data_IF_023930984595
#
_entry.id   IF_023930984595
#
_cell.length_a   1.000
_cell.length_b   1.000
_cell.length_c   1.000
_cell.angle_alpha   90.00
_cell.angle_beta   90.00
_cell.angle_gamma   90.00
#
_symmetry.space_group_name_H-M   'P 1'
#
loop_
_entity.id
_entity.type
_entity.pdbx_description
1 polymer ?
#
# COMPACT_ATOMS: atom_id res chain seq x y z
N UNK A 1 21.66 -25.17 -8.64
CA UNK A 1 22.74 -24.58 -9.15
C UNK A 1 21.98 -24.31 -10.31
N UNK A 2 21.13 -23.01 -10.56
CA UNK A 2 21.02 -22.00 -11.90
C UNK A 2 21.75 -21.09 -12.49
N UNK A 3 22.52 -20.61 -11.61
CA UNK A 3 22.90 -18.85 -11.52
C UNK A 3 24.11 -18.57 -12.11
N UNK A 4 25.51 -18.87 -13.05
CA UNK A 4 26.63 -18.31 -13.13
C UNK A 4 27.13 -19.19 -14.34
N UNK A 5 26.95 -20.02 -14.46
CA UNK A 5 28.24 -20.57 -15.71
C UNK A 5 27.82 -20.81 -16.95
N UNK A 6 26.60 -19.92 -17.43
CA UNK A 6 26.08 -19.55 -19.15
C UNK A 6 25.77 -18.36 -19.13
N UNK A 7 26.10 -17.25 -18.66
CA UNK A 7 25.88 -15.62 -19.19
C UNK A 7 26.45 -15.64 -20.35
N UNK A 8 25.84 -14.92 -21.65
CA UNK A 8 24.21 -14.56 -21.38
C UNK A 8 23.45 -15.35 -21.27
N UNK A 9 21.93 -15.06 -20.40
CA UNK A 9 21.00 -15.98 -20.08
C UNK A 9 19.96 -15.73 -21.68
N UNK A 10 19.84 -16.64 -22.62
CA UNK A 10 19.03 -16.15 -23.60
C UNK A 10 17.37 -17.08 -23.40
N UNK A 11 16.53 -16.47 -23.46
CA UNK A 11 15.37 -16.85 -23.63
C UNK A 11 14.60 -18.21 -23.74
N UNK A 12 14.99 -18.70 -24.69
CA UNK A 12 14.94 -20.15 -25.03
C UNK A 12 15.66 -20.73 -23.95
N UNK A 13 16.70 -20.53 -23.63
CA UNK A 13 16.99 -21.66 -22.57
C UNK A 13 16.20 -21.68 -21.23
N UNK A 14 15.75 -20.12 -20.84
CA UNK A 14 15.05 -19.91 -19.61
C UNK A 14 13.71 -20.36 -19.92
N UNK A 15 12.92 -20.53 -20.49
CA UNK A 15 11.78 -21.33 -20.91
C UNK A 15 12.07 -22.72 -21.08
N UNK A 16 13.13 -23.47 -21.58
CA UNK A 16 13.68 -24.78 -21.72
C UNK A 16 13.70 -24.92 -20.31
N UNK A 17 14.51 -24.15 -19.13
CA UNK A 17 14.42 -24.66 -17.59
C UNK A 17 13.25 -24.76 -17.22
N UNK A 18 11.91 -23.78 -17.25
CA UNK A 18 10.56 -23.29 -16.80
C UNK A 18 9.80 -25.01 -17.42
N UNK A 19 10.41 -25.48 -18.96
CA UNK A 19 9.32 -26.87 -19.52
C UNK A 19 9.99 -27.85 -18.81
N UNK A 20 11.14 -27.87 -17.64
CA UNK A 20 11.91 -28.83 -17.35
C UNK A 20 11.62 -29.04 -16.10
N UNK A 21 10.62 -28.20 -15.46
CA UNK A 21 10.18 -28.40 -13.98
C UNK A 21 8.89 -29.38 -13.98
N UNK A 22 8.85 -30.31 -13.40
CA UNK A 22 8.11 -31.36 -12.69
C UNK A 22 6.48 -31.06 -12.97
N UNK A 23 5.68 -31.92 -13.60
CA UNK A 23 4.73 -31.61 -13.67
C UNK A 23 3.70 -30.96 -13.09
N UNK A 24 3.85 -31.22 -11.40
CA UNK A 24 3.40 -30.52 -10.45
C UNK A 24 3.17 -29.13 -9.94
N UNK A 25 4.65 -28.86 -10.97
CA UNK A 25 4.94 -27.14 -10.99
C UNK A 25 4.31 -26.48 -11.94
N UNK A 26 2.88 -26.14 -11.99
CA UNK A 26 1.80 -25.40 -12.65
C UNK A 26 1.93 -24.29 -13.28
N UNK A 27 2.44 -23.16 -12.01
CA UNK A 27 1.83 -21.62 -11.85
C UNK A 27 3.89 -21.12 -11.59
N UNK A 28 4.37 -21.30 -12.45
CA UNK A 28 5.68 -20.22 -11.93
C UNK A 28 5.57 -18.34 -12.10
N UNK A 29 5.70 -18.02 -11.29
CA UNK A 29 5.93 -16.56 -10.91
C UNK A 29 7.45 -16.05 -10.70
N UNK A 30 7.41 -15.06 -11.80
CA UNK A 30 8.33 -13.69 -12.12
C UNK A 30 8.20 -12.64 -11.01
N UNK A 31 8.83 -12.64 -10.06
CA UNK A 31 8.73 -11.52 -8.59
C UNK A 31 9.71 -10.94 -9.13
N UNK A 32 9.52 -9.59 -9.38
CA UNK A 32 10.80 -8.43 -9.55
C UNK A 32 10.48 -7.28 -9.38
N UNK A 33 10.97 -6.61 -9.01
CA UNK A 33 10.83 -4.86 -9.32
C UNK A 33 11.29 -4.48 -10.59
N UNK A 34 9.96 -3.41 -11.10
CA UNK A 34 10.52 -2.88 -12.44
C UNK A 34 12.06 -2.06 -12.68
N UNK A 35 12.67 -1.45 -11.24
CA UNK A 35 13.43 -1.08 -11.18
C UNK A 35 15.01 -2.03 -11.76
N UNK A 36 14.42 -3.32 -11.65
CA UNK A 36 15.42 -4.42 -12.16
C UNK A 36 15.46 -4.03 -13.60
N UNK A 37 14.51 -3.65 -14.46
CA UNK A 37 14.54 -3.82 -15.85
C UNK A 37 14.94 -1.64 -16.42
N UNK A 38 16.39 -1.76 -16.89
CA UNK A 38 17.06 -0.51 -16.95
C UNK A 38 17.83 0.42 -15.86
N UNK A 39 17.39 -0.20 -14.41
CA UNK A 39 18.36 0.37 -13.46
C UNK A 39 19.33 -0.57 -12.57
N UNK A 40 18.79 -1.69 -12.40
CA UNK A 40 20.09 -2.81 -11.86
C UNK A 40 20.39 -3.58 -13.31
N UNK A 41 19.52 -4.21 -14.58
CA UNK A 41 19.97 -4.24 -15.26
C UNK A 41 20.42 -3.36 -16.99
N UNK A 42 21.32 -2.82 -17.26
CA UNK A 42 21.19 -1.76 -18.39
C UNK A 42 20.22 -2.46 -19.40
N UNK A 43 19.49 -1.21 -20.38
CA UNK A 43 18.92 -1.72 -21.13
C UNK A 43 19.85 -1.59 -22.47
N UNK A 44 21.53 -1.48 -22.28
CA UNK A 44 22.76 -2.25 -23.49
C UNK A 44 22.22 -3.79 -23.21
N UNK A 45 21.98 -4.69 -22.36
CA UNK A 45 22.29 -5.77 -21.60
C UNK A 45 21.41 -6.24 -22.85
N UNK A 46 20.84 -5.80 -24.00
CA UNK A 46 19.54 -6.66 -24.17
C UNK A 46 18.39 -6.92 -23.42
N UNK A 47 18.14 -6.63 -22.14
CA UNK A 47 16.95 -7.21 -21.68
C UNK A 47 15.44 -7.19 -21.89
N UNK A 48 15.00 -6.03 -22.53
CA UNK A 48 14.14 -5.68 -23.49
C UNK A 48 13.85 -7.25 -24.35
N UNK A 49 14.72 -7.13 -25.11
CA UNK A 49 14.20 -8.31 -26.06
C UNK A 49 14.15 -9.88 -25.69
N UNK A 50 15.06 -10.11 -24.58
CA UNK A 50 14.86 -11.07 -23.46
C UNK A 50 13.54 -11.47 -23.09
N UNK A 51 12.40 -10.63 -22.72
CA UNK A 51 11.11 -10.19 -22.49
C UNK A 51 10.64 -10.40 -23.43
N UNK A 52 11.01 -9.50 -25.14
CA UNK A 52 10.23 -9.15 -25.78
C UNK A 52 10.26 -10.98 -26.49
N UNK A 53 11.64 -11.93 -26.36
CA UNK A 53 11.39 -13.01 -26.84
C UNK A 53 10.64 -14.36 -26.48
N UNK A 54 10.14 -14.41 -24.87
CA UNK A 54 9.78 -15.18 -23.63
C UNK A 54 8.41 -15.58 -24.27
N UNK A 55 7.44 -15.44 -24.89
CA UNK A 55 6.22 -15.42 -25.54
C UNK A 55 6.24 -16.50 -26.58
N UNK A 56 6.94 -16.18 -27.54
CA UNK A 56 7.56 -17.20 -28.95
C UNK A 56 7.80 -18.54 -28.13
N UNK A 57 8.87 -18.11 -27.65
CA UNK A 57 9.71 -19.74 -26.69
C UNK A 57 9.06 -20.57 -26.07
N UNK A 58 8.06 -19.30 -24.90
CA UNK A 58 6.85 -20.45 -24.12
C UNK A 58 5.57 -20.85 -25.23
N UNK A 59 5.38 -20.29 -25.94
CA UNK A 59 3.99 -21.00 -26.91
C UNK A 59 4.91 -22.28 -27.47
N UNK A 60 6.59 -22.31 -28.28
CA UNK A 60 6.53 -23.27 -28.72
C UNK A 60 6.90 -24.70 -27.55
N UNK A 61 7.13 -24.34 -26.30
CA UNK A 61 7.07 -25.46 -25.11
C UNK A 61 5.21 -25.62 -24.39
N UNK A 62 4.75 -25.43 -25.41
CA UNK A 62 3.12 -25.57 -24.72
C UNK A 62 3.14 -24.42 -23.29
N UNK A 63 3.44 -23.36 -22.79
CA UNK A 63 3.65 -22.66 -22.06
C UNK A 63 2.70 -21.52 -21.89
N UNK A 64 1.62 -20.90 -21.25
CA UNK A 64 1.13 -20.11 -21.57
C UNK A 64 1.41 -19.03 -20.50
N UNK A 65 1.00 -17.64 -20.87
CA UNK A 65 0.42 -16.51 -19.59
C UNK A 65 -0.80 -16.45 -18.94
N UNK A 66 -1.46 -16.23 -18.01
CA UNK A 66 -2.08 -16.04 -17.33
C UNK A 66 -1.95 -15.12 -15.97
N UNK A 67 -3.18 -14.73 -16.20
CA UNK A 67 -3.28 -13.68 -15.10
C UNK A 67 -3.91 -13.64 -13.33
N UNK A 68 -3.64 -13.34 -12.98
CA UNK A 68 -4.04 -14.30 -11.41
C UNK A 68 -5.60 -14.43 -11.32
N UNK A 69 -6.30 -13.70 -11.95
CA UNK A 69 -7.66 -13.84 -12.12
C UNK A 69 -7.97 -15.05 -12.77
N UNK A 70 -7.57 -15.52 -13.56
CA UNK A 70 -7.43 -16.57 -14.67
C UNK A 70 -6.89 -17.80 -13.73
N UNK A 71 -5.54 -17.73 -13.29
CA UNK A 71 -5.26 -18.64 -12.33
C UNK A 71 -5.61 -18.92 -11.34
N UNK A 72 -6.54 -18.32 -10.88
CA UNK A 72 -7.56 -18.80 -9.35
C UNK A 72 -8.90 -19.54 -10.02
N UNK A 73 -9.26 -19.03 -11.26
CA UNK A 73 -10.56 -19.52 -12.06
C UNK A 73 -9.94 -21.08 -12.66
N UNK A 74 -9.27 -21.13 -12.96
CA UNK A 74 -8.53 -22.36 -14.09
C UNK A 74 -8.07 -23.43 -12.98
N UNK A 75 -7.62 -23.28 -12.21
CA UNK A 75 -6.54 -23.94 -11.51
C UNK A 75 -7.32 -24.27 -9.94
N UNK A 76 -7.40 -25.34 -9.33
CA UNK A 76 -7.57 -25.87 -7.91
C UNK A 76 -7.01 -25.94 -6.88
N UNK A 77 -7.32 -25.64 -5.83
CA UNK A 77 -6.28 -25.12 -4.83
C UNK A 77 -5.73 -26.63 -4.28
N UNK A 78 -4.58 -26.58 -4.03
CA UNK A 78 -3.90 -28.21 -3.98
C UNK A 78 -3.43 -28.20 -2.35
N UNK A 79 -3.47 -27.00 -1.73
CA UNK A 79 -3.23 -26.86 -0.24
C UNK A 79 -3.09 -25.88 0.44
N UNK A 80 -3.47 -26.04 1.91
CA UNK A 80 -3.17 -24.65 2.72
C UNK A 80 -1.68 -24.37 2.91
N UNK A 81 -1.46 -22.97 2.73
CA UNK A 81 -0.53 -22.40 3.60
C UNK A 81 -0.79 -21.43 4.68
N UNK A 82 -0.53 -22.04 6.00
CA UNK A 82 -0.64 -21.63 7.09
C UNK A 82 1.10 -20.49 7.35
N UNK A 83 0.51 -19.14 7.57
CA UNK A 83 1.38 -18.19 8.10
C UNK A 83 0.78 -16.95 9.31
N UNK A 84 1.61 -17.91 10.25
CA UNK A 84 1.30 -17.22 11.59
C UNK A 84 1.49 -15.98 12.16
N UNK A 85 2.23 -15.64 11.53
CA UNK A 85 3.31 -14.11 11.65
C UNK A 85 3.38 -13.91 10.41
N UNK A 86 3.51 -12.00 10.49
CA UNK A 86 3.55 -11.58 9.32
C UNK A 86 4.78 -11.94 8.56
N UNK A 87 4.94 -11.75 6.99
CA UNK A 87 6.52 -12.26 6.60
C UNK A 87 6.71 -11.13 5.38
N UNK A 88 8.14 -11.36 5.39
CA UNK A 88 8.53 -9.91 4.00
C UNK A 88 9.62 -10.37 3.02
N UNK A 89 9.53 -10.29 2.18
CA UNK A 89 10.64 -10.47 0.97
C UNK A 89 11.90 -9.65 1.72
N UNK A 90 12.07 -8.47 2.16
CA UNK A 90 13.00 -7.93 1.94
C UNK A 90 14.14 -9.18 3.44
N UNK A 91 15.15 -8.59 3.00
CA UNK A 91 16.25 -8.87 4.11
C UNK A 91 16.15 -10.55 4.13
N UNK A 92 17.06 -11.27 4.87
CA UNK A 92 17.36 -12.42 5.05
C UNK A 92 16.73 -13.25 6.11
N UNK A 93 16.19 -12.22 6.99
CA UNK A 93 15.37 -13.08 8.22
C UNK A 93 13.99 -13.10 7.50
N UNK A 94 13.47 -12.27 6.45
CA UNK A 94 12.15 -12.60 6.02
C UNK A 94 11.09 -12.35 7.07
N UNK A 95 11.38 -11.06 7.80
CA UNK A 95 10.06 -10.46 8.39
C UNK A 95 10.08 -8.98 8.67
N UNK A 96 9.37 -7.97 9.71
CA UNK A 96 8.62 -7.36 9.35
C UNK A 96 9.95 -6.26 10.02
N UNK A 97 11.50 -6.76 10.15
CA UNK A 97 12.32 -6.26 11.25
C UNK A 97 12.76 -4.57 10.56
N UNK A 98 12.81 -4.78 8.55
CA UNK A 98 13.22 -3.89 8.04
C UNK A 98 12.28 -2.57 8.45
N UNK A 99 11.65 -2.51 8.72
CA UNK A 99 10.15 -1.55 9.00
C UNK A 99 9.47 -0.75 10.72
N UNK A 100 10.06 -2.42 11.52
CA UNK A 100 10.03 -2.24 12.74
C UNK A 100 10.64 -2.73 13.90
N UNK A 101 12.20 -3.31 13.09
CA UNK A 101 13.30 -3.35 13.70
C UNK A 101 13.56 -2.62 15.07
N UNK A 102 13.92 -1.44 15.02
CA UNK A 102 14.60 -0.66 16.05
C UNK A 102 13.34 0.40 16.48
N UNK A 103 14.05 0.97 17.99
CA UNK A 103 12.85 2.17 18.55
C UNK A 103 12.36 3.12 17.45
N UNK A 104 13.21 3.82 17.34
CA UNK A 104 13.01 4.88 16.46
C UNK A 104 11.66 4.87 15.40
N UNK A 105 12.19 3.56 14.46
CA UNK A 105 10.52 2.88 13.71
C UNK A 105 9.35 2.80 14.44
N UNK A 106 9.71 1.90 15.44
CA UNK A 106 8.17 1.57 16.22
C UNK A 106 7.54 2.80 16.79
N UNK A 107 8.13 3.75 17.23
CA UNK A 107 7.91 5.00 18.05
C UNK A 107 7.13 6.27 16.50
N UNK A 108 8.12 6.04 15.35
CA UNK A 108 6.83 6.88 14.45
C UNK A 108 6.05 5.85 13.76
N UNK A 109 5.93 4.31 13.88
CA UNK A 109 5.14 4.04 13.58
C UNK A 109 3.57 3.91 14.97
N UNK A 110 3.84 3.96 15.82
CA UNK A 110 2.93 3.82 17.01
C UNK A 110 1.99 5.04 16.68
N UNK A 111 2.97 6.01 16.55
CA UNK A 111 3.11 7.58 16.38
C UNK A 111 1.94 8.08 15.63
N UNK A 112 2.07 7.77 14.46
CA UNK A 112 1.04 7.39 12.90
C UNK A 112 -0.15 6.68 13.41
N UNK A 113 0.13 5.67 13.94
CA UNK A 113 -1.27 4.90 14.23
C UNK A 113 -1.88 5.19 15.65
N UNK A 114 -1.42 6.02 16.45
CA UNK A 114 -2.50 6.96 17.04
C UNK A 114 -3.21 7.61 17.12
N UNK A 115 -2.94 7.89 15.65
CA UNK A 115 -4.40 9.33 15.22
C UNK A 115 -5.07 8.76 14.34
N UNK A 116 -5.28 7.03 14.42
CA UNK A 116 -5.81 6.35 13.04
C UNK A 116 -7.41 6.71 13.19
N UNK A 117 -7.92 6.07 14.92
CA UNK A 117 -9.55 6.52 14.58
C UNK A 117 -9.65 8.01 14.01
N UNK A 118 -9.12 8.76 14.71
CA UNK A 118 -9.34 10.58 14.17
C UNK A 118 -9.38 10.67 13.02
N UNK A 119 -8.23 10.27 12.13
CA UNK A 119 -8.58 9.92 10.59
C UNK A 119 -8.99 9.34 10.41
N UNK A 120 -9.69 8.25 10.19
CA UNK A 120 -10.90 7.66 10.42
C UNK A 120 -11.91 8.26 10.22
N UNK A 121 -12.60 9.32 10.64
CA UNK A 121 -13.88 10.19 11.09
C UNK A 121 -13.63 11.10 10.19
N UNK A 122 -12.49 11.62 9.81
CA UNK A 122 -12.22 12.86 9.14
C UNK A 122 -12.64 12.53 7.82
N UNK A 123 -13.50 13.54 7.16
CA UNK A 123 -13.70 13.60 5.98
C UNK A 123 -13.06 15.04 5.24
N UNK A 124 -11.58 15.88 5.55
CA UNK A 124 -11.13 16.74 5.15
C UNK A 124 -9.91 16.02 4.10
N UNK A 125 -10.03 16.24 3.15
CA UNK A 125 -9.69 15.21 1.50
C UNK A 125 -7.81 15.42 1.70
N UNK A 126 -7.49 16.44 2.24
CA UNK A 126 -6.06 16.87 2.80
C UNK A 126 -5.64 16.12 3.78
N UNK A 127 -6.69 15.77 4.93
CA UNK A 127 -6.01 15.03 5.96
C UNK A 127 -5.87 13.27 5.28
N UNK A 128 -7.10 13.02 4.61
CA UNK A 128 -6.96 11.44 4.61
C UNK A 128 -5.37 11.33 3.10
N UNK A 129 -5.40 12.21 2.33
CA UNK A 129 -4.20 12.42 1.50
C UNK A 129 -2.80 11.94 2.04
N UNK A 130 -2.47 13.06 3.07
CA UNK A 130 -1.43 13.25 4.04
C UNK A 130 -1.41 11.84 4.86
N UNK A 131 -2.39 11.08 4.87
CA UNK A 131 -2.26 9.80 6.20
C UNK A 131 -2.02 8.98 4.83
N UNK A 132 -2.41 8.60 3.66
CA UNK A 132 -1.11 7.41 2.79
C UNK A 132 -0.44 8.05 2.25
N UNK A 133 -0.02 8.86 2.31
CA UNK A 133 1.63 9.23 2.33
C UNK A 133 2.50 9.01 3.72
N UNK A 134 2.05 9.21 4.73
CA UNK A 134 2.55 8.84 5.94
C UNK A 134 2.49 7.50 6.25
N UNK A 135 2.19 6.63 5.74
CA UNK A 135 2.14 5.33 6.12
C UNK A 135 2.86 4.65 5.10
N UNK A 136 3.37 5.22 3.82
CA UNK A 136 4.56 4.93 2.23
C UNK A 136 5.76 3.84 3.38
N UNK A 137 5.64 2.79 3.16
CA UNK A 137 6.80 1.76 3.88
C UNK A 137 8.11 2.38 4.00
N UNK A 138 8.54 3.05 2.75
CA UNK A 138 9.67 3.42 2.77
C UNK A 138 10.09 4.64 3.97
N UNK A 139 9.18 5.16 4.09
CA UNK A 139 9.42 6.22 4.85
C UNK A 139 10.28 5.30 6.80
N UNK A 140 9.49 4.41 6.78
CA UNK A 140 10.01 3.63 8.51
C UNK A 140 11.17 3.02 7.39
N UNK A 141 11.25 2.36 6.20
CA UNK A 141 13.02 1.69 6.13
C UNK A 141 13.86 2.95 5.82
N UNK A 142 13.28 3.95 5.63
CA UNK A 142 14.93 4.69 5.95
C UNK A 142 14.93 5.23 7.12
N UNK A 143 14.36 4.52 8.54
CA UNK A 143 14.72 4.65 9.79
C UNK A 143 15.72 3.72 10.02
N UNK A 144 15.74 2.79 9.04
CA UNK A 144 16.89 1.23 9.76
C UNK A 144 18.02 1.27 10.03
N UNK A 145 18.59 0.90 11.10
CA UNK A 145 20.10 0.81 11.56
C UNK A 145 20.64 -0.45 11.42
N UNK A 146 19.62 -1.53 10.58
CA UNK A 146 20.09 -3.12 10.54
C UNK A 146 20.94 -2.80 9.21
N UNK A 147 22.11 -3.92 9.99
CA UNK A 147 23.19 -4.29 8.71
C UNK A 147 22.91 -5.40 7.95
N UNK A 148 22.88 -5.03 6.89
CA UNK A 148 21.95 -6.34 6.09
C UNK A 148 22.82 -6.52 5.06
N UNK A 149 24.13 -6.17 4.79
CA UNK A 149 25.54 -5.80 3.90
C UNK A 149 24.39 -5.51 2.40
N UNK A 150 23.52 -4.96 2.54
CA UNK A 150 23.12 -4.30 0.90
C UNK A 150 23.05 -2.95 1.22
N UNK A 151 23.44 -2.40 0.19
CA UNK A 151 23.13 -0.48 0.29
C UNK A 151 21.16 -0.46 -0.24
N UNK A 152 21.59 0.69 1.26
CA UNK A 152 19.60 1.34 1.07
C UNK A 152 20.28 2.62 0.46
N UNK A 153 19.48 2.98 -0.45
CA UNK A 153 19.15 4.25 -0.90
C UNK A 153 18.52 5.16 0.37
N UNK A 154 18.82 6.25 0.64
CA UNK A 154 17.96 7.26 1.64
C UNK A 154 17.26 7.57 1.01
N UNK A 155 17.59 7.89 -0.22
CA UNK A 155 17.03 9.80 -1.03
C UNK A 155 17.92 10.56 -0.58
N UNK A 156 17.15 11.83 -0.03
CA UNK A 156 17.11 12.82 0.70
C UNK A 156 17.99 13.15 2.07
N UNK A 157 18.03 11.96 2.62
CA UNK A 157 18.64 11.59 4.17
C UNK A 157 19.92 10.95 3.77
N UNK A 158 20.89 11.47 5.16
CA UNK A 158 22.27 11.43 4.84
C UNK A 158 22.23 10.02 6.16
N UNK A 159 21.13 9.85 6.80
CA UNK A 159 21.16 9.03 8.20
C UNK A 159 19.82 8.18 8.54
N UNK A 160 19.80 7.11 9.44
CA UNK A 160 18.61 7.16 9.77
C UNK A 160 18.11 8.47 10.76
N UNK A 161 18.77 8.78 11.61
CA UNK A 161 18.46 9.73 12.57
C UNK A 161 18.05 10.39 11.71
N UNK A 162 18.04 11.47 10.83
CA UNK A 162 17.77 12.80 9.92
C UNK A 162 16.55 12.15 9.06
N UNK A 163 16.36 10.93 8.43
CA UNK A 163 15.19 10.35 8.06
C UNK A 163 13.70 10.53 9.26
N UNK A 164 14.83 9.49 10.90
CA UNK A 164 13.63 9.71 11.71
C UNK A 164 12.89 10.97 11.99
N UNK A 165 14.49 12.48 11.91
CA UNK A 165 13.89 13.57 12.56
C UNK A 165 12.85 14.42 12.10
N UNK A 166 13.40 14.25 10.70
CA UNK A 166 12.23 14.85 9.59
C UNK A 166 10.84 14.23 9.51
N UNK A 167 11.10 12.93 9.34
CA UNK A 167 9.60 12.40 9.78
C UNK A 167 9.08 12.68 10.72
N UNK A 168 9.39 12.59 12.00
CA UNK A 168 9.00 13.31 13.14
C UNK A 168 8.15 14.72 13.12
N UNK A 169 9.06 15.59 13.08
CA UNK A 169 8.48 16.69 12.70
C UNK A 169 7.13 16.81 11.83
N UNK A 170 7.47 16.40 10.20
CA UNK A 170 6.41 16.11 9.73
C UNK A 170 5.08 15.35 10.31
N UNK A 171 5.22 14.43 10.87
CA UNK A 171 4.18 14.01 11.52
C UNK A 171 3.78 14.50 12.99
N UNK A 172 4.42 15.38 13.69
CA UNK A 172 3.70 16.55 14.32
C UNK A 172 2.94 17.60 14.05
N UNK A 173 3.27 17.83 12.83
CA UNK A 173 2.30 18.64 12.17
C UNK A 173 0.65 18.05 11.79
N UNK A 174 1.41 17.24 10.94
CA UNK A 174 0.05 16.10 10.62
C UNK A 174 -1.05 16.34 11.69
N UNK A 175 -0.44 16.00 12.76
CA UNK A 175 -0.84 15.37 14.23
C UNK A 175 -1.41 16.46 14.86
N UNK A 176 -0.88 17.92 14.88
CA UNK A 176 -1.34 19.12 15.24
C UNK A 176 -2.70 19.35 14.33
N UNK A 177 -2.63 19.10 13.24
CA UNK A 177 -3.82 19.54 12.16
C UNK A 177 -5.02 18.62 11.92
N UNK A 178 -4.90 17.25 12.71
CA UNK A 178 -5.72 16.02 13.08
C UNK A 178 -6.84 16.42 14.23
N UNK A 179 -5.43 17.02 15.21
CA UNK A 179 -6.24 17.55 16.50
C UNK A 179 -7.12 18.65 16.51
N UNK A 180 -6.68 19.71 15.74
CA UNK A 180 -7.45 20.94 15.16
C UNK A 180 -9.06 20.53 14.85
N UNK A 181 -9.05 19.75 13.90
CA UNK A 181 -10.45 18.99 13.11
C UNK A 181 -11.07 18.20 14.68
N UNK A 182 -10.42 17.85 15.08
CA UNK A 182 -10.89 16.41 16.02
C UNK A 182 -10.04 16.26 17.40
N UNK A 183 -10.55 17.24 18.68
CA UNK A 183 -9.75 16.87 19.84
C UNK A 183 -9.52 15.80 20.36
N UNK A 184 -8.54 15.49 21.41
CA UNK A 184 -8.08 14.33 22.16
C UNK A 184 -9.16 14.37 23.30
N UNK A 185 -9.86 15.21 23.90
CA UNK A 185 -10.78 15.15 25.21
C UNK A 185 -11.56 13.86 24.67
N UNK A 186 -11.81 13.71 23.51
CA UNK A 186 -13.06 12.87 23.24
C UNK A 186 -12.57 11.42 23.03
N UNK A 187 -13.18 10.52 23.93
CA UNK A 187 -13.42 8.98 23.82
C UNK A 187 -13.06 8.68 22.18
N UNK A 188 -12.78 8.21 21.47
CA UNK A 188 -12.99 7.63 20.19
C UNK A 188 -14.35 6.94 20.28
N UNK A 189 -15.17 6.05 21.20
CA UNK A 189 -16.25 5.38 21.65
C UNK A 189 -17.30 6.50 21.16
N UNK A 190 -17.09 7.18 22.22
CA UNK A 190 -18.16 8.64 22.62
C UNK A 190 -18.10 9.72 21.45
N UNK A 191 -16.24 9.82 20.72
CA UNK A 191 -16.57 10.72 19.45
C UNK A 191 -17.62 9.77 18.37
N UNK A 192 -17.62 9.07 18.13
CA UNK A 192 -18.13 8.00 17.20
C UNK A 192 -19.67 8.11 17.26
N UNK A 193 -20.21 8.02 18.50
CA UNK A 193 -21.55 8.40 19.18
C UNK A 193 -22.18 9.78 19.01
N UNK A 194 -21.30 10.56 19.43
CA UNK A 194 -21.13 12.30 19.37
C UNK A 194 -21.48 12.17 17.55
N UNK A 195 -20.42 12.15 16.80
CA UNK A 195 -20.56 12.51 15.15
C UNK A 195 -21.38 11.92 14.63
N UNK A 196 -21.93 10.44 15.01
CA UNK A 196 -23.16 9.85 14.74
C UNK A 196 -24.57 10.70 14.92
N UNK A 197 -24.70 11.52 15.98
CA UNK A 197 -25.51 11.99 16.64
C UNK A 197 -25.20 13.58 15.90
N UNK A 198 -24.60 14.16 15.87
CA UNK A 198 -24.65 15.44 14.76
C UNK A 198 -24.96 15.43 13.67
N UNK A 199 -24.36 14.31 12.98
CA UNK A 199 -24.73 13.72 11.50
C UNK A 199 -26.57 13.70 11.34
N UNK A 200 -26.90 12.52 12.15
CA UNK A 200 -28.66 12.95 11.96
C UNK A 200 -29.36 13.58 12.35
N UNK A 201 -28.87 14.43 13.16
CA UNK A 201 -29.04 15.84 13.35
C UNK A 201 -28.93 16.83 12.46
N UNK A 202 -28.26 16.53 11.80
CA UNK A 202 -27.99 17.89 10.26
C UNK A 202 -28.65 17.31 9.04
N UNK A 203 -29.04 15.38 8.74
CA UNK A 203 -29.37 15.42 8.19
C UNK A 203 -31.43 15.88 8.76
N UNK A 204 -31.47 15.60 9.81
CA UNK A 204 -32.76 15.84 9.69
C UNK A 204 -33.21 17.58 9.95
N UNK A 205 -32.62 18.20 10.25
CA UNK A 205 -32.21 19.79 9.98
C UNK A 205 -32.55 20.34 8.41
N UNK A 206 -31.72 19.49 7.43
CA UNK A 206 -31.75 19.62 6.25
C UNK A 206 -33.19 19.57 5.74
N UNK A 207 -34.16 18.31 6.23
CA UNK A 207 -35.10 17.61 5.83
C UNK A 207 -35.91 18.61 6.37
N UNK A 208 -36.20 19.33 7.67
CA UNK A 208 -36.96 20.22 8.35
C UNK A 208 -37.09 21.75 7.05
N UNK A 209 -35.87 21.74 6.87
CA UNK A 209 -35.45 23.18 6.44
C UNK A 209 -36.56 22.55 5.20
N UNK A 210 -36.39 21.63 3.84
CA UNK A 210 -37.03 21.46 2.87
C UNK A 210 -38.36 21.56 2.79
N UNK A 211 -39.42 21.06 4.22
CA UNK A 211 -40.49 21.17 4.62
C UNK A 211 -40.81 22.48 4.90
N UNK A 212 -40.38 23.01 5.27
CA UNK A 212 -40.28 24.86 6.04
C UNK A 212 -40.70 25.30 4.64
N UNK A 213 -39.92 25.23 3.54
CA UNK A 213 -39.62 26.17 2.74
C UNK A 213 -40.65 25.85 1.48
N UNK A 214 -41.41 24.46 1.58
CA UNK A 214 -42.41 23.76 1.26
C UNK A 214 -43.93 24.88 1.38
N UNK A 215 -44.10 24.42 3.13
CA UNK A 215 -45.09 25.38 3.93
C UNK A 215 -44.79 26.49 3.52
N UNK A 216 -44.16 27.19 3.47
CA UNK A 216 -43.85 28.59 3.23
C UNK A 216 -44.47 28.98 1.93
N UNK A 217 -44.28 28.20 0.86
CA UNK A 217 -44.31 28.39 -0.43
C UNK A 217 -45.87 28.15 -0.34
N UNK A 218 -46.35 27.30 -0.13
CA UNK A 218 -48.35 26.89 -0.21
C UNK A 218 -48.45 28.12 1.04
N UNK A 219 -48.22 28.65 1.66
CA UNK A 219 -49.00 29.96 2.62
C UNK A 219 -48.92 30.81 2.11
N UNK A 220 -47.72 31.47 1.13
CA UNK A 220 -47.64 32.45 -0.26
C UNK A 220 -48.56 32.22 -0.97
N UNK A 221 -49.04 31.51 -1.87
CA UNK A 221 -50.17 30.49 -2.58
C UNK A 221 -51.51 30.88 -2.09
N UNK A 222 -51.50 30.72 -0.61
CA UNK A 222 -53.00 30.65 -0.13
C UNK A 222 -53.09 32.44 0.44
N UNK A 223 -52.44 32.87 0.56
CA UNK A 223 -52.07 34.69 0.76
C UNK A 223 -52.16 35.29 -0.32
N UNK A 224 -52.02 34.83 -1.38
CA UNK A 224 -52.03 35.64 -3.10
C UNK A 224 -53.33 35.06 -3.56
N UNK A 225 -54.04 34.05 -3.10
CA UNK A 225 -55.00 33.83 -3.84
C UNK A 225 -56.67 33.69 -2.84
N UNK A 226 -55.74 35.25 -1.82
CA UNK A 226 -57.30 35.53 -1.46
C UNK A 226 -56.88 37.09 -1.55
#
# INVERSE_FOLDING_TARGET
EFGLERYPLFADKYIGWIAGLPEEEQVINIFMELSALGISQSLSSNILQFFKALPACAKEKGISFSTPTEIVTKFKSVDQVDVPYPLSWADEERDTSCWLGNVMQREAFNKLYSVAGRVHLCNDRRIKQDWDYLQASNNFRFMTTKKTGLWLNRGIYDSPYDAFTNYMNILGDFISRVDALYPVEIENEELNSLLTTIKNQGEEIEKLQKELDKYKKKAAKKAAAE
#
